data_IF_246195183285
#
_entry.id   IF_246195183285
#
_cell.length_a   1.000
_cell.length_b   1.000
_cell.length_c   1.000
_cell.angle_alpha   90.00
_cell.angle_beta   90.00
_cell.angle_gamma   90.00
#
_symmetry.space_group_name_H-M   'P 1'
#
loop_
_entity.id
_entity.type
_entity.pdbx_description
1 polymer ?
#
# COMPACT_ATOMS: atom_id res chain seq x y z
N UNK A 1 -6.33 22.29 1.13
CA UNK A 1 -5.64 21.75 0.31
C UNK A 1 -5.21 20.21 0.41
N UNK A 2 -5.28 19.38 -0.81
CA UNK A 2 -5.25 18.37 -0.24
C UNK A 2 -3.72 17.64 0.31
N UNK A 3 -3.89 16.42 1.06
CA UNK A 3 -2.81 16.36 1.39
C UNK A 3 -2.31 15.51 0.94
N UNK A 4 -0.57 15.14 0.64
CA UNK A 4 0.05 14.20 0.09
C UNK A 4 0.78 13.05 1.19
N UNK A 5 0.44 11.72 0.69
CA UNK A 5 1.10 10.89 1.19
C UNK A 5 2.33 9.92 0.40
N UNK A 6 3.16 9.66 1.15
CA UNK A 6 3.94 8.23 0.36
C UNK A 6 3.29 7.15 1.30
N UNK A 7 3.44 6.13 0.48
CA UNK A 7 2.67 4.62 1.38
C UNK A 7 3.70 3.47 0.61
N UNK A 8 4.62 3.05 1.62
CA UNK A 8 5.60 1.69 1.37
C UNK A 8 4.71 0.81 1.77
N UNK A 9 4.43 -0.64 0.87
CA UNK A 9 3.97 -1.70 0.83
C UNK A 9 4.67 -2.61 0.80
N UNK A 10 4.62 -3.80 1.49
CA UNK A 10 5.28 -5.02 1.36
C UNK A 10 4.40 -5.99 2.27
N UNK A 11 4.93 -7.23 0.89
CA UNK A 11 4.10 -8.49 1.36
C UNK A 11 4.87 -9.92 1.09
N UNK A 12 4.29 -10.80 1.37
CA UNK A 12 5.28 -11.78 1.49
C UNK A 12 4.59 -13.22 2.03
N UNK A 13 4.66 -14.77 1.24
CA UNK A 13 4.28 -15.59 1.70
C UNK A 13 5.42 -16.59 1.53
N UNK A 14 5.34 -17.57 2.85
CA UNK A 14 6.40 -18.69 2.98
C UNK A 14 5.85 -19.62 2.01
N UNK A 15 6.74 -20.00 1.07
CA UNK A 15 6.30 -21.20 0.21
C UNK A 15 5.59 -19.95 -1.18
N UNK A 16 5.11 -20.52 -2.09
CA UNK A 16 4.10 -19.73 -3.26
C UNK A 16 3.11 -20.59 -3.55
N UNK A 17 1.87 -21.01 -3.08
CA UNK A 17 0.80 -19.93 -1.89
C UNK A 17 1.81 -20.32 -0.61
N UNK A 18 1.19 -20.03 0.44
CA UNK A 18 1.64 -20.33 1.67
C UNK A 18 1.20 -19.43 2.72
N UNK A 19 1.60 -19.28 4.08
CA UNK A 19 1.07 -18.50 4.83
C UNK A 19 1.88 -16.91 4.51
N UNK A 20 0.62 -15.81 4.61
CA UNK A 20 1.03 -15.24 4.13
C UNK A 20 1.17 -13.69 5.00
N UNK A 21 1.07 -12.78 4.96
CA UNK A 21 1.44 -11.15 5.35
C UNK A 21 1.57 -9.93 4.92
N UNK A 22 1.12 -8.92 4.93
CA UNK A 22 1.55 -7.82 4.59
C UNK A 22 1.98 -6.90 5.52
N UNK A 23 2.44 -6.11 5.09
CA UNK A 23 2.85 -4.65 6.13
C UNK A 23 3.25 -3.27 5.39
N UNK A 24 2.32 -2.45 5.42
CA UNK A 24 2.62 -0.82 4.66
C UNK A 24 2.71 0.38 6.23
N UNK A 25 3.43 1.18 5.72
CA UNK A 25 3.91 2.21 6.38
C UNK A 25 2.98 3.73 5.51
N UNK A 26 2.91 4.50 6.12
CA UNK A 26 1.96 5.83 5.17
C UNK A 26 2.99 6.56 6.25
N UNK A 27 3.54 7.81 5.03
CA UNK A 27 4.10 8.73 5.99
C UNK A 27 3.64 10.18 5.03
N UNK A 28 3.77 11.33 5.96
CA UNK A 28 3.49 12.60 5.57
C UNK A 28 4.36 13.89 5.87
N UNK A 29 4.98 14.15 5.14
CA UNK A 29 5.99 15.20 5.32
C UNK A 29 7.27 14.72 6.03
N UNK A 30 7.53 13.21 5.93
CA UNK A 30 8.59 12.96 6.42
C UNK A 30 8.46 12.21 7.35
N UNK A 31 7.17 12.25 8.08
CA UNK A 31 6.87 11.52 9.31
C UNK A 31 6.24 10.08 9.20
N UNK A 32 6.21 9.34 9.85
CA UNK A 32 5.05 7.90 10.10
C UNK A 32 4.15 8.30 10.69
N UNK A 33 2.74 8.70 10.06
CA UNK A 33 1.27 8.46 10.76
C UNK A 33 0.78 7.36 10.95
N UNK A 34 1.12 6.19 10.06
CA UNK A 34 0.22 4.80 10.16
C UNK A 34 1.36 3.98 9.51
N UNK A 35 1.30 3.03 10.67
CA UNK A 35 1.97 1.64 10.13
C UNK A 35 0.77 -0.03 10.33
N UNK A 36 0.53 -0.39 9.19
CA UNK A 36 -0.03 -1.24 9.12
C UNK A 36 0.33 -2.59 8.77
N UNK A 37 -0.13 -3.96 9.42
CA UNK A 37 -0.18 -5.22 9.04
C UNK A 37 -0.40 -6.06 9.90
N UNK A 38 -0.63 -7.22 8.75
CA UNK A 38 -1.83 -8.01 9.02
C UNK A 38 -1.97 -9.96 8.21
N UNK A 39 -1.89 -10.98 8.86
CA UNK A 39 -1.65 -11.97 8.22
C UNK A 39 -2.97 -12.09 7.57
N UNK A 40 -2.68 -13.34 6.48
CA UNK A 40 -4.06 -12.84 5.73
C UNK A 40 -4.41 -14.80 5.20
N UNK A 41 -3.69 -15.27 5.67
CA UNK A 41 -3.74 -16.46 5.54
C UNK A 41 -3.16 -17.66 4.39
N UNK A 42 -3.11 -18.22 3.52
CA UNK A 42 -2.89 -19.03 2.73
C UNK A 42 -2.71 -18.10 1.84
N UNK A 43 -1.91 -17.16 1.24
CA UNK A 43 -1.98 -16.56 -0.28
C UNK A 43 -0.86 -16.63 -0.58
N UNK A 44 -0.33 -16.51 -2.10
CA UNK A 44 0.66 -15.65 -2.81
C UNK A 44 1.56 -14.52 -2.37
N UNK A 45 2.49 -14.42 -2.94
CA UNK A 45 3.28 -13.44 -3.07
C UNK A 45 3.17 -11.52 -3.48
N UNK A 46 2.50 -12.18 -4.77
CA UNK A 46 1.11 -11.14 -5.00
C UNK A 46 0.44 -10.47 -4.64
N UNK A 47 -0.50 -11.51 -4.06
CA UNK A 47 -1.70 -11.44 -3.49
C UNK A 47 -1.57 -10.47 -2.15
N UNK A 48 -0.09 -11.19 -1.40
CA UNK A 48 0.18 -10.45 0.31
C UNK A 48 0.49 -8.50 -0.35
N UNK A 49 1.31 -8.64 -1.44
CA UNK A 49 1.51 -7.15 -1.73
C UNK A 49 0.79 -6.58 -2.22
N UNK A 50 -0.54 -6.79 -2.79
CA UNK A 50 -1.92 -6.00 -3.37
C UNK A 50 -2.59 -6.20 -1.80
N UNK A 51 -3.12 -6.82 -1.19
CA UNK A 51 -3.62 -6.68 0.86
C UNK A 51 -2.49 -5.44 1.45
N UNK A 52 -1.71 -5.43 1.12
CA UNK A 52 -0.65 -4.04 1.85
C UNK A 52 -0.91 -3.17 1.22
N UNK A 53 -0.95 -2.95 -0.41
CA UNK A 53 -1.61 -1.89 -0.76
C UNK A 53 -2.62 -1.43 -0.49
N UNK A 54 -3.84 -2.38 -1.16
CA UNK A 54 -4.94 -1.91 -0.40
C UNK A 54 -5.67 -1.42 0.94
N UNK A 55 -4.56 -1.95 1.85
CA UNK A 55 -4.66 -1.70 2.94
C UNK A 55 -4.34 -0.15 3.57
N UNK A 56 -3.24 0.16 2.87
CA UNK A 56 -2.37 1.68 2.88
C UNK A 56 -3.74 2.43 2.03
N UNK A 57 -3.53 1.98 1.17
CA UNK A 57 -5.13 2.51 0.26
C UNK A 57 -6.47 3.58 0.83
N UNK A 58 -6.60 2.25 1.63
CA UNK A 58 -8.26 2.34 2.49
C UNK A 58 -7.70 3.44 3.27
N UNK A 59 -6.58 3.28 3.98
CA UNK A 59 -6.78 3.93 5.09
C UNK A 59 -6.20 5.97 4.75
N UNK A 60 -5.55 5.91 3.53
CA UNK A 60 -4.71 7.17 2.93
C UNK A 60 -6.76 7.81 2.84
N UNK A 61 -7.30 6.89 2.21
CA UNK A 61 -8.47 7.44 1.78
C UNK A 61 -10.00 7.80 2.76
N UNK A 62 -9.76 7.38 4.23
CA UNK A 62 -10.30 7.57 5.26
C UNK A 62 -9.79 9.10 5.63
N UNK A 63 -8.26 9.46 5.68
CA UNK A 63 -8.02 10.36 6.19
C UNK A 63 -7.82 11.65 5.11
N UNK A 64 -7.77 11.28 3.97
CA UNK A 64 -7.90 12.28 2.97
C UNK A 64 -8.64 11.80 1.65
N UNK A 65 -9.94 12.22 1.03
CA UNK A 65 -10.27 11.39 -0.07
C UNK A 65 -9.66 12.19 -1.16
N UNK A 66 -9.39 13.04 -0.80
CA UNK A 66 -8.84 14.19 -2.17
C UNK A 66 -6.78 14.12 -2.17
N UNK A 67 -6.79 13.63 -1.27
CA UNK A 67 -4.95 12.73 -1.14
C UNK A 67 -4.64 12.52 -2.68
N UNK A 68 -3.51 12.86 -2.76
CA UNK A 68 -2.53 12.47 -3.80
C UNK A 68 -1.27 10.93 -2.87
N UNK A 69 -0.98 10.41 -3.46
CA UNK A 69 -0.16 9.66 -3.03
C UNK A 69 0.80 8.86 -3.85
N UNK A 70 2.27 8.93 -3.55
CA UNK A 70 2.98 8.14 -3.91
C UNK A 70 3.48 6.52 -3.04
N UNK A 71 3.40 5.32 -4.10
CA UNK A 71 3.56 4.72 -3.48
C UNK A 71 4.41 3.59 -4.12
N UNK A 72 5.36 3.02 -3.25
CA UNK A 72 6.71 2.29 -3.45
C UNK A 72 6.59 1.01 -3.04
N UNK A 73 6.23 -0.24 -3.76
CA UNK A 73 6.53 -1.54 -3.97
C UNK A 73 7.66 -2.79 -4.43
N UNK A 74 8.30 -3.42 -3.40
CA UNK A 74 9.19 -4.24 -4.24
C UNK A 74 8.89 -4.77 -5.59
N UNK A 75 7.68 -5.15 -5.84
CA UNK A 75 7.47 -5.28 -7.53
C UNK A 75 7.12 -4.80 -8.61
N UNK A 76 7.97 -3.05 -8.35
CA UNK A 76 7.95 -2.25 -8.82
C UNK A 76 7.01 -1.72 -9.68
N UNK A 77 5.69 -1.98 -9.10
CA UNK A 77 4.42 -0.96 -9.04
C UNK A 77 4.35 0.30 -8.29
N UNK A 78 3.94 1.12 -9.05
CA UNK A 78 3.99 2.67 -8.71
C UNK A 78 2.37 3.26 -8.70
N UNK A 79 2.09 3.50 -7.81
CA UNK A 79 0.37 3.93 -7.86
C UNK A 79 -0.01 5.14 -7.12
N UNK A 80 -0.84 6.04 -8.26
CA UNK A 80 -0.93 7.45 -7.76
C UNK A 80 -2.33 7.59 -7.80
N UNK A 81 -2.47 8.16 -6.41
CA UNK A 81 -3.89 8.57 -6.63
C UNK A 81 -3.71 10.23 -6.76
N UNK A 82 -5.05 10.40 -7.99
CA UNK A 82 -4.94 12.60 -8.15
C UNK A 82 -6.62 12.38 -8.27
N UNK A 83 -6.80 13.23 -7.42
CA UNK A 83 -8.65 13.78 -8.08
C UNK A 83 -9.50 12.79 -7.97
N UNK A 84 -9.14 11.79 -7.02
CA UNK A 84 -9.93 10.51 -6.66
C UNK A 84 -9.59 9.40 -7.63
N UNK A 85 -8.45 9.81 -8.58
CA UNK A 85 -8.16 8.40 -9.52
C UNK A 85 -7.54 7.63 -9.17
N UNK A 86 -7.39 6.67 -9.33
CA UNK A 86 -6.54 5.62 -8.87
C UNK A 86 -5.56 4.77 -10.29
N UNK A 87 -3.93 4.97 -10.50
CA UNK A 87 -3.60 4.50 -11.52
C UNK A 87 -2.43 3.59 -10.70
N UNK A 88 -2.44 2.38 -11.51
CA UNK A 88 -1.17 1.52 -11.00
C UNK A 88 0.08 1.39 -12.38
N UNK A 89 0.90 1.99 -12.26
CA UNK A 89 1.92 1.49 -13.34
C UNK A 89 3.00 0.27 -12.83
N UNK A 90 3.43 -0.11 -14.00
CA UNK A 90 4.90 -1.14 -13.41
C UNK A 90 5.49 -0.63 -14.36
N UNK A 91 6.49 -0.71 -13.34
CA UNK A 91 8.34 0.40 -13.61
C UNK A 91 9.20 -0.76 -14.34
#
# INVERSE_FOLDING_TARGET
>A
MARHFSLTADGGSRGNPGPAGYGSVITENGKIIAELYDFIGIATNNVAEYCGLIAGLTAINALDPQATVDVKMDSKLVVEQMSGRWQIKHA
#
